data_IF_583925656148
#
_entry.id   IF_583925656148
#
_cell.length_a   1.000
_cell.length_b   1.000
_cell.length_c   1.000
_cell.angle_alpha   90.00
_cell.angle_beta   90.00
_cell.angle_gamma   90.00
#
_symmetry.space_group_name_H-M   'P 1'
#
loop_
_entity.id
_entity.type
_entity.pdbx_description
1 polymer ?
#
# COMPACT_ATOMS: atom_id res chain seq x y z
N UNK A 1 -48.68 63.00 -51.27
CA UNK A 1 -47.36 62.12 -51.49
C UNK A 1 -46.88 61.80 -49.86
N UNK A 2 -47.02 60.32 -49.25
CA UNK A 2 -45.90 59.85 -47.61
C UNK A 2 -45.97 60.96 -46.64
N UNK A 3 -46.86 60.43 -45.99
CA UNK A 3 -46.57 58.68 -44.87
C UNK A 3 -45.58 58.69 -44.24
N UNK A 4 -46.15 58.99 -42.93
CA UNK A 4 -45.17 58.62 -41.55
C UNK A 4 -46.14 57.51 -40.70
N UNK A 5 -46.01 56.61 -40.09
CA UNK A 5 -46.88 56.02 -39.59
C UNK A 5 -45.71 55.74 -38.63
N UNK A 6 -45.97 56.06 -37.02
CA UNK A 6 -45.69 55.58 -36.15
C UNK A 6 -45.42 53.58 -35.42
N UNK A 7 -44.49 53.63 -35.38
CA UNK A 7 -44.39 51.79 -34.67
C UNK A 7 -43.92 52.02 -33.49
N UNK A 8 -45.07 51.85 -32.34
CA UNK A 8 -44.68 51.88 -31.15
C UNK A 8 -44.24 50.28 -31.07
N UNK A 9 -43.17 49.52 -30.77
CA UNK A 9 -42.82 48.36 -30.16
C UNK A 9 -43.26 48.25 -28.69
N UNK A 10 -44.03 46.89 -28.53
CA UNK A 10 -43.99 46.85 -26.84
C UNK A 10 -43.13 45.69 -26.72
N UNK A 11 -42.18 45.97 -26.18
CA UNK A 11 -41.10 44.95 -25.34
C UNK A 11 -42.32 43.95 -24.80
N UNK A 12 -42.60 42.92 -25.19
CA UNK A 12 -43.00 41.63 -24.31
C UNK A 12 -41.66 41.15 -22.98
N UNK A 13 -41.88 41.27 -21.65
CA UNK A 13 -41.12 40.64 -20.85
C UNK A 13 -41.17 39.17 -20.82
N UNK A 14 -40.37 38.42 -21.41
CA UNK A 14 -40.23 36.98 -20.60
C UNK A 14 -39.91 36.41 -19.19
N UNK A 15 -40.43 36.83 -18.27
CA UNK A 15 -39.91 36.19 -17.27
C UNK A 15 -40.02 34.57 -17.44
N UNK A 16 -38.27 34.38 -17.29
CA UNK A 16 -37.86 33.09 -17.17
C UNK A 16 -38.15 32.69 -16.13
N UNK A 17 -38.41 31.18 -15.67
CA UNK A 17 -38.35 30.79 -14.26
C UNK A 17 -37.20 30.77 -13.70
N UNK A 18 -37.57 31.39 -12.20
CA UNK A 18 -35.56 31.29 -11.53
C UNK A 18 -35.99 30.28 -10.99
N UNK A 19 -35.01 29.29 -11.41
CA UNK A 19 -34.54 28.21 -10.78
C UNK A 19 -34.03 28.55 -9.58
N UNK A 20 -34.68 28.21 -8.05
CA UNK A 20 -34.56 27.74 -7.02
C UNK A 20 -33.07 27.02 -7.12
N UNK A 21 -31.59 28.48 -7.05
CA UNK A 21 -30.55 27.96 -6.48
C UNK A 21 -30.70 26.90 -4.87
N UNK A 22 -30.84 26.21 -4.95
CA UNK A 22 -30.62 25.24 -3.29
C UNK A 22 -29.20 25.71 -2.75
N UNK A 23 -28.95 26.42 -2.07
CA UNK A 23 -27.77 26.66 -1.54
C UNK A 23 -27.08 25.24 -0.89
N UNK A 24 -25.94 24.73 -1.61
CA UNK A 24 -25.82 24.18 -2.25
C UNK A 24 -23.93 24.17 -1.68
N UNK A 25 -23.31 23.71 -0.40
CA UNK A 25 -22.22 24.09 0.34
C UNK A 25 -21.39 25.01 -0.70
N UNK A 26 -20.78 25.82 0.04
CA UNK A 26 -19.33 26.25 -1.07
C UNK A 26 -18.78 25.17 -0.97
N UNK A 27 -17.61 25.58 -2.44
CA UNK A 27 -16.58 23.83 -2.10
C UNK A 27 -15.16 24.41 -1.05
N UNK A 28 -15.21 25.60 -0.74
CA UNK A 28 -14.37 26.17 0.11
C UNK A 28 -15.10 25.56 1.97
N UNK A 29 -16.08 25.30 1.78
CA UNK A 29 -16.54 24.52 2.87
C UNK A 29 -15.96 23.47 3.04
N UNK A 30 -16.32 22.38 2.13
CA UNK A 30 -15.84 21.25 1.97
C UNK A 30 -14.16 21.00 2.61
N UNK A 31 -13.47 22.01 1.09
CA UNK A 31 -11.96 22.06 1.65
C UNK A 31 -11.85 22.21 3.06
N UNK A 32 -12.43 23.09 3.68
CA UNK A 32 -11.82 23.03 5.16
C UNK A 32 -12.39 22.13 6.24
N UNK A 33 -13.42 21.63 5.94
CA UNK A 33 -13.93 20.21 6.32
C UNK A 33 -12.61 19.05 6.16
N UNK A 34 -12.32 18.75 5.58
CA UNK A 34 -11.40 17.99 4.69
C UNK A 34 -10.40 18.24 5.06
N UNK A 35 -9.65 19.69 5.25
CA UNK A 35 -8.37 19.85 6.09
C UNK A 35 -8.57 19.39 7.28
N UNK A 36 -9.66 19.73 8.26
CA UNK A 36 -9.60 19.96 9.44
C UNK A 36 -10.14 18.96 10.32
N UNK A 37 -10.64 17.76 9.59
CA UNK A 37 -11.46 16.59 10.00
C UNK A 37 -9.97 15.72 10.46
N UNK A 38 -10.25 15.56 11.82
CA UNK A 38 -9.21 14.31 12.55
C UNK A 38 -9.93 12.98 11.88
N UNK A 39 -8.92 11.89 11.61
CA UNK A 39 -9.69 10.67 11.26
C UNK A 39 -8.23 9.91 12.25
N UNK A 40 -9.00 8.85 13.09
CA UNK A 40 -8.17 7.18 13.34
C UNK A 40 -8.90 6.32 13.74
N UNK A 41 -7.44 4.87 12.50
CA UNK A 41 -7.77 3.62 12.74
C UNK A 41 -7.77 3.01 14.00
N UNK A 42 -8.60 1.68 14.10
CA UNK A 42 -8.11 1.20 14.97
C UNK A 42 -7.96 -0.15 15.00
N UNK A 43 -7.46 -1.12 15.25
CA UNK A 43 -7.92 -2.31 15.18
C UNK A 43 -8.18 -2.92 16.82
N UNK A 44 -9.17 -3.17 17.37
CA UNK A 44 -9.34 -2.97 18.93
C UNK A 44 -9.04 -4.69 19.33
N UNK A 45 -9.72 -5.65 18.56
CA UNK A 45 -9.63 -6.83 19.11
C UNK A 45 -9.73 -7.89 17.39
N UNK A 46 -8.83 -9.17 17.79
CA UNK A 46 -9.05 -9.76 16.34
C UNK A 46 -9.39 -11.41 16.80
N UNK A 47 -9.72 -11.18 17.85
CA UNK A 47 -11.16 -12.40 18.63
C UNK A 47 -12.56 -11.85 19.21
N UNK A 48 -12.73 -10.90 19.35
CA UNK A 48 -13.83 -10.05 19.97
C UNK A 48 -15.42 -11.19 19.75
N UNK A 49 -15.55 -11.33 20.42
CA UNK A 49 -17.19 -11.86 20.44
C UNK A 49 -17.95 -11.56 19.98
N UNK A 50 -18.22 -11.72 18.70
CA UNK A 50 -18.60 -11.63 17.44
C UNK A 50 -20.05 -11.77 17.38
N UNK A 51 -20.88 -10.16 16.45
CA UNK A 51 -22.20 -9.99 16.70
C UNK A 51 -22.87 -11.15 15.96
N UNK A 52 -24.61 -11.46 16.72
CA UNK A 52 -25.15 -12.34 16.01
C UNK A 52 -25.11 -12.18 14.56
N UNK A 53 -25.04 -13.75 14.11
CA UNK A 53 -24.75 -14.07 12.73
C UNK A 53 -23.54 -14.10 12.14
N UNK A 54 -22.52 -13.89 12.63
CA UNK A 54 -21.22 -13.74 12.29
C UNK A 54 -20.02 -14.81 13.00
N UNK A 55 -19.49 -15.83 12.67
CA UNK A 55 -18.88 -16.39 13.06
C UNK A 55 -17.34 -16.30 13.60
N UNK A 56 -16.50 -15.47 12.23
CA UNK A 56 -15.31 -15.02 12.78
C UNK A 56 -15.04 -13.28 12.46
N UNK A 57 -14.83 -12.90 13.26
CA UNK A 57 -14.95 -11.51 12.91
C UNK A 57 -13.33 -10.85 13.88
N UNK A 58 -13.05 -9.37 13.07
CA UNK A 58 -12.73 -8.52 14.02
C UNK A 58 -13.18 -7.47 14.09
N UNK A 59 -12.73 -6.63 15.41
CA UNK A 59 -13.42 -5.64 15.68
C UNK A 59 -12.27 -4.08 15.36
N UNK A 60 -12.77 -3.27 15.08
CA UNK A 60 -12.04 -2.10 14.19
C UNK A 60 -12.72 -0.96 14.69
N UNK A 61 -12.09 0.69 14.46
CA UNK A 61 -12.81 1.50 14.76
C UNK A 61 -12.45 2.62 14.21
N UNK A 62 -13.26 3.52 13.48
CA UNK A 62 -12.55 4.46 12.86
C UNK A 62 -13.20 6.30 14.27
N UNK A 63 -12.71 6.63 14.40
CA UNK A 63 -12.68 7.96 15.14
C UNK A 63 -12.64 9.23 14.29
N UNK A 64 -13.02 10.08 14.15
CA UNK A 64 -13.44 11.23 13.64
C UNK A 64 -13.74 11.86 14.70
N UNK A 65 -12.98 12.91 14.66
CA UNK A 65 -12.57 14.25 15.38
C UNK A 65 -13.34 15.43 14.47
N UNK A 66 -14.20 16.37 14.61
CA UNK A 66 -14.97 17.31 14.01
C UNK A 66 -14.15 18.78 14.36
N UNK A 67 -13.86 19.37 13.32
CA UNK A 67 -13.13 20.80 13.87
C UNK A 67 -13.85 21.74 14.72
N UNK A 68 -13.08 22.74 15.48
CA UNK A 68 -14.11 23.55 16.28
C UNK A 68 -14.56 24.06 14.97
N UNK A 69 -14.16 24.61 14.28
CA UNK A 69 -14.94 25.82 13.04
C UNK A 69 -15.05 24.91 11.73
N UNK A 70 -16.54 24.50 12.06
CA UNK A 70 -17.34 23.60 11.45
C UNK A 70 -18.21 24.50 10.41
N UNK A 71 -18.00 24.58 9.20
CA UNK A 71 -19.07 25.49 7.93
C UNK A 71 -20.47 24.95 8.13
N UNK A 72 -21.47 25.78 8.35
CA UNK A 72 -22.65 25.49 8.83
C UNK A 72 -23.89 24.62 7.60
N UNK A 73 -23.47 24.93 6.44
CA UNK A 73 -23.60 24.65 5.32
C UNK A 73 -23.96 22.49 5.24
N UNK A 74 -22.62 22.41 6.55
CA UNK A 74 -22.45 21.12 6.08
C UNK A 74 -22.44 20.71 7.30
N UNK A 75 -23.30 20.51 8.53
CA UNK A 75 -23.79 20.39 9.78
C UNK A 75 -24.58 19.09 9.71
N UNK A 76 -25.71 19.42 8.57
CA UNK A 76 -26.80 18.89 8.23
C UNK A 76 -27.15 18.02 6.52
N UNK A 77 -27.67 16.92 6.94
CA UNK A 77 -27.94 16.84 5.29
C UNK A 77 -27.61 15.65 4.98
N UNK A 78 -28.16 14.89 3.65
CA UNK A 78 -27.58 13.65 3.32
C UNK A 78 -26.97 14.03 2.23
N UNK A 79 -26.71 15.14 2.39
CA UNK A 79 -25.73 15.27 1.01
C UNK A 79 -24.15 15.55 0.90
N UNK A 80 -23.85 15.06 2.52
CA UNK A 80 -22.18 14.72 2.82
C UNK A 80 -22.18 13.34 3.12
N UNK A 81 -21.33 13.02 2.06
CA UNK A 81 -21.12 11.46 2.23
C UNK A 81 -19.37 11.12 2.46
N UNK A 82 -19.03 10.50 3.14
CA UNK A 82 -17.52 9.96 3.75
C UNK A 82 -17.25 8.76 3.00
N UNK A 83 -16.25 8.38 1.83
CA UNK A 83 -15.66 7.23 1.18
C UNK A 83 -14.48 6.96 1.90
N UNK A 84 -14.72 5.68 1.83
CA UNK A 84 -13.05 4.76 2.54
C UNK A 84 -13.33 3.22 2.19
N UNK A 85 -11.53 3.18 1.58
CA UNK A 85 -11.40 1.92 1.39
C UNK A 85 -11.18 0.75 2.47
N UNK A 86 -11.39 -0.42 2.14
CA UNK A 86 -11.59 -1.15 3.27
C UNK A 86 -11.38 -2.82 2.25
N UNK A 87 -10.18 -3.42 2.78
CA UNK A 87 -9.93 -4.47 2.09
C UNK A 87 -10.88 -6.16 2.41
N UNK A 88 -10.96 -5.93 3.69
CA UNK A 88 -12.00 -6.90 4.51
C UNK A 88 -13.72 -6.94 3.95
N UNK A 89 -14.09 -7.52 4.29
CA UNK A 89 -15.64 -7.22 4.00
C UNK A 89 -15.96 -6.64 5.21
N UNK A 90 -17.09 -5.24 5.52
CA UNK A 90 -17.52 -5.53 6.84
C UNK A 90 -19.22 -5.80 6.44
N UNK A 91 -19.75 -7.29 6.97
CA UNK A 91 -20.57 -7.01 7.34
C UNK A 91 -21.52 -6.08 8.60
N UNK A 92 -20.99 -5.55 9.08
CA UNK A 92 -22.08 -4.07 10.17
C UNK A 92 -21.10 -3.53 10.44
N UNK A 93 -21.52 -2.44 10.46
CA UNK A 93 -21.35 -0.90 10.75
C UNK A 93 -22.31 -0.24 12.02
N UNK A 94 -21.33 0.13 12.89
CA UNK A 94 -22.05 0.48 14.27
C UNK A 94 -21.88 2.25 14.32
N UNK A 95 -22.87 3.13 13.95
CA UNK A 95 -22.45 4.17 14.69
C UNK A 95 -23.59 5.40 14.82
N UNK A 96 -23.76 6.14 16.06
CA UNK A 96 -25.16 7.05 16.59
C UNK A 96 -25.34 7.76 15.25
N UNK A 97 -24.10 8.40 14.88
CA UNK A 97 -24.53 9.48 13.46
C UNK A 97 -24.69 8.90 12.01
N UNK A 98 -23.93 7.95 11.66
CA UNK A 98 -23.80 7.59 10.47
C UNK A 98 -24.29 6.17 9.45
N UNK A 99 -25.12 6.30 8.85
CA UNK A 99 -25.55 5.10 8.22
C UNK A 99 -24.55 4.50 6.80
N UNK A 100 -24.81 3.24 6.98
CA UNK A 100 -23.55 2.77 5.95
C UNK A 100 -24.39 1.59 4.81
N UNK A 101 -23.31 1.56 3.39
CA UNK A 101 -23.36 1.09 2.64
C UNK A 101 -21.97 0.09 1.91
N UNK A 102 -21.73 -0.83 1.38
CA UNK A 102 -20.81 -1.17 0.82
C UNK A 102 -21.52 -0.39 -0.86
N UNK A 103 -20.29 0.10 -1.50
CA UNK A 103 -20.60 0.36 -3.04
C UNK A 103 -20.54 -0.85 -4.01
N UNK A 104 -19.12 -0.99 -4.16
CA UNK A 104 -17.98 -2.24 -4.85
C UNK A 104 -17.26 -2.53 -4.35
N UNK A 105 -16.48 -3.56 -4.26
CA UNK A 105 -15.08 -4.28 -3.86
C UNK A 105 -15.17 -3.68 -2.34
N UNK A 106 -14.05 -2.88 -2.28
CA UNK A 106 -13.23 -2.56 -1.28
C UNK A 106 -14.12 -0.95 -0.71
N UNK A 107 -14.50 -0.57 -1.75
CA UNK A 107 -15.51 0.63 -1.61
C UNK A 107 -16.23 0.96 -0.63
N UNK A 108 -16.22 1.71 0.57
CA UNK A 108 -17.47 1.84 1.45
C UNK A 108 -17.86 3.05 2.12
N UNK A 109 -19.05 3.51 1.84
CA UNK A 109 -19.31 4.66 2.48
C UNK A 109 -20.44 5.41 3.58
N UNK A 110 -20.42 6.31 3.87
CA UNK A 110 -21.05 6.40 5.37
C UNK A 110 -21.50 7.80 5.11
N UNK A 111 -23.33 7.83 5.35
CA UNK A 111 -23.63 8.70 5.30
C UNK A 111 -24.55 9.60 6.24
N UNK A 112 -24.80 10.63 6.20
CA UNK A 112 -25.59 11.08 7.98
C UNK A 112 -27.00 10.23 8.21
N UNK A 113 -27.46 10.01 9.03
CA UNK A 113 -28.50 9.86 9.26
C UNK A 113 -29.29 10.80 9.74
N UNK A 114 -30.90 10.17 9.22
CA UNK A 114 -31.99 11.55 9.02
C UNK A 114 -31.84 11.92 10.78
N UNK A 115 -31.65 13.83 10.02
CA UNK A 115 -31.88 14.48 11.67
C UNK A 115 -30.48 13.95 12.36
N UNK A 116 -29.55 13.85 12.07
CA UNK A 116 -28.54 13.68 12.38
C UNK A 116 -27.41 15.02 12.08
N UNK A 117 -26.88 15.63 13.42
CA UNK A 117 -26.10 16.81 12.99
C UNK A 117 -24.75 16.97 13.50
N UNK A 118 -23.57 16.91 12.77
CA UNK A 118 -22.57 17.71 13.28
C UNK A 118 -22.41 18.67 13.62
N UNK A 119 -21.58 18.29 14.86
CA UNK A 119 -21.45 19.52 15.84
C UNK A 119 -19.50 19.67 15.89
N UNK A 120 -19.56 20.70 16.18
CA UNK A 120 -17.95 21.69 16.33
C UNK A 120 -17.18 20.42 17.37
N UNK A 121 -16.13 20.48 17.11
CA UNK A 121 -15.01 19.96 18.21
C UNK A 121 -15.97 18.43 18.24
N UNK A 122 -16.55 17.63 18.24
CA UNK A 122 -17.56 16.85 18.80
C UNK A 122 -16.42 15.55 17.53
N UNK A 123 -16.48 14.09 18.74
CA UNK A 123 -15.76 12.97 18.46
C UNK A 123 -16.56 12.37 18.42
N UNK A 124 -17.06 11.29 17.35
CA UNK A 124 -17.19 10.32 16.68
C UNK A 124 -16.96 9.01 16.78
N UNK A 125 -17.21 7.86 17.00
CA UNK A 125 -16.46 6.55 16.84
C UNK A 125 -17.74 5.90 16.10
N UNK A 126 -17.06 5.31 15.22
CA UNK A 126 -17.42 4.30 14.18
C UNK A 126 -17.19 2.72 14.29
N UNK A 127 -17.88 1.72 14.66
CA UNK A 127 -17.72 0.30 14.92
C UNK A 127 -17.52 -0.16 13.45
N UNK A 128 -16.43 -0.75 13.34
CA UNK A 128 -16.48 -1.84 11.97
C UNK A 128 -16.49 -3.20 12.29
N UNK A 129 -17.50 -4.09 11.99
CA UNK A 129 -17.12 -5.36 12.22
C UNK A 129 -16.65 -6.33 11.19
N UNK A 130 -15.56 -6.38 10.70
CA UNK A 130 -15.00 -7.39 9.47
C UNK A 130 -14.58 -8.54 9.57
N UNK A 131 -14.99 -9.47 8.57
CA UNK A 131 -14.84 -10.95 8.25
C UNK A 131 -12.97 -11.10 8.59
N UNK A 132 -13.04 -12.51 9.53
CA UNK A 132 -11.92 -12.71 9.49
C UNK A 132 -10.88 -11.87 10.74
N UNK A 133 -9.52 -12.01 10.83
CA UNK A 133 -8.54 -10.87 11.20
C UNK A 133 -8.23 -10.02 10.63
N UNK A 134 -7.64 -8.71 11.25
CA UNK A 134 -6.85 -7.81 10.78
C UNK A 134 -4.96 -7.71 11.50
N UNK A 135 -4.61 -8.20 10.87
CA UNK A 135 -2.99 -8.78 11.56
C UNK A 135 -2.11 -7.95 11.43
N UNK A 136 -2.04 -6.60 10.30
CA UNK A 136 -1.33 -5.57 10.15
C UNK A 136 -2.36 -4.27 10.05
N UNK A 137 -1.06 -3.34 10.37
CA UNK A 137 -1.46 -1.80 9.90
C UNK A 137 -1.13 -1.73 8.06
N UNK A 138 -0.70 -2.63 7.62
CA UNK A 138 0.06 -2.08 6.41
C UNK A 138 -1.22 -2.57 5.00
N UNK A 139 -2.28 -3.29 5.34
CA UNK A 139 -3.55 -3.46 4.52
C UNK A 139 -4.93 -2.42 4.58
N UNK A 140 -4.59 -1.28 5.61
CA UNK A 140 -5.07 -0.43 5.83
C UNK A 140 -5.04 0.78 4.56
N UNK A 141 -6.03 1.04 4.15
CA UNK A 141 -5.82 2.03 2.77
C UNK A 141 -5.97 3.48 2.93
N UNK A 142 -5.17 4.55 2.78
CA UNK A 142 -5.07 5.65 2.73
C UNK A 142 -6.36 6.40 1.86
N UNK A 143 -6.28 7.87 2.30
CA UNK A 143 -7.38 8.73 1.13
C UNK A 143 -8.63 8.07 1.11
N UNK A 144 -9.39 8.12 2.80
CA UNK A 144 -10.69 8.57 2.74
C UNK A 144 -10.72 10.10 2.48
N UNK A 145 -12.14 10.27 1.54
CA UNK A 145 -12.56 11.25 1.04
C UNK A 145 -13.98 11.65 1.49
N UNK A 146 -14.04 12.97 1.10
CA UNK A 146 -15.46 13.50 1.51
C UNK A 146 -15.93 13.95 -0.06
N UNK A 147 -17.49 13.39 0.36
CA UNK A 147 -18.27 14.24 -1.23
C UNK A 147 -19.70 14.88 -0.71
N UNK A 148 -19.62 15.84 -1.57
CA UNK A 148 -20.87 17.03 -1.20
C UNK A 148 -21.82 17.27 -2.39
N UNK A 149 -23.00 17.47 -2.51
CA UNK A 149 -23.57 17.82 -3.44
C UNK A 149 -22.92 18.79 -4.63
N UNK A 150 -22.56 18.51 -5.74
CA UNK A 150 -22.83 19.45 -6.69
C UNK A 150 -20.86 20.07 -6.00
N UNK A 151 -20.65 19.45 -5.71
CA UNK A 151 -19.41 19.53 -5.08
C UNK A 151 -17.80 18.49 -6.26
N UNK A 152 -16.43 18.94 -5.84
CA UNK A 152 -15.40 17.98 -6.22
C UNK A 152 -15.03 17.47 -4.84
N UNK A 153 -15.07 16.18 -4.57
CA UNK A 153 -14.64 15.38 -3.74
C UNK A 153 -13.03 15.83 -3.24
N UNK A 154 -12.83 15.88 -2.05
CA UNK A 154 -11.79 16.30 -0.84
C UNK A 154 -11.18 15.26 -0.58
N UNK A 155 -10.12 14.18 -0.51
CA UNK A 155 -9.44 13.42 0.65
C UNK A 155 -9.34 14.28 1.47
N UNK A 156 -9.78 13.84 2.73
CA UNK A 156 -9.23 13.99 4.43
C UNK A 156 -7.85 14.09 4.70
N UNK A 157 -7.50 15.21 4.63
CA UNK A 157 -5.90 15.27 5.15
C UNK A 157 -5.10 14.62 5.95
N UNK A 158 -5.99 14.38 6.95
CA UNK A 158 -5.15 12.70 8.16
C UNK A 158 -4.82 11.61 7.34
N UNK A 159 -5.72 11.39 6.57
CA UNK A 159 -5.66 10.31 6.15
C UNK A 159 -4.74 9.90 4.34
N UNK A 160 -4.00 10.98 4.56
CA UNK A 160 -2.67 10.42 3.29
C UNK A 160 -1.87 9.85 4.10
N UNK A 161 -1.11 9.13 3.27
CA UNK A 161 0.71 8.60 3.83
C UNK A 161 1.20 9.54 3.99
N UNK A 162 2.25 9.29 4.40
CA UNK A 162 3.36 10.15 5.14
C UNK A 162 4.72 9.63 5.14
N UNK A 163 5.60 10.15 4.61
CA UNK A 163 7.02 9.84 4.79
C UNK A 163 7.43 9.24 6.24
N UNK A 164 8.03 8.17 6.54
CA UNK A 164 8.84 8.28 8.34
C UNK A 164 9.96 8.57 8.12
N UNK A 165 10.49 9.66 8.84
CA UNK A 165 11.89 10.52 8.34
C UNK A 165 12.80 9.47 8.95
N UNK A 166 13.12 8.63 9.78
CA UNK A 166 13.92 7.78 10.37
C UNK A 166 14.12 6.51 9.25
N UNK A 167 12.70 5.99 9.12
CA UNK A 167 12.91 4.68 7.80
C UNK A 167 12.78 5.40 6.43
N UNK A 168 12.11 6.10 5.79
CA UNK A 168 12.24 6.61 4.40
C UNK A 168 11.08 5.88 4.04
N UNK A 169 10.50 5.27 4.55
CA UNK A 169 9.27 4.37 4.13
C UNK A 169 8.08 5.02 4.50
N UNK A 170 6.92 4.49 3.72
CA UNK A 170 5.76 5.13 3.62
C UNK A 170 5.02 4.69 5.22
N UNK A 171 4.36 5.58 6.14
CA UNK A 171 3.41 5.28 6.85
C UNK A 171 2.45 5.77 6.71
N UNK A 172 1.29 5.23 7.46
CA UNK A 172 -0.17 5.47 7.94
C UNK A 172 -0.46 6.19 9.33
N UNK A 173 0.07 7.27 9.36
CA UNK A 173 0.03 8.36 10.54
C UNK A 173 -1.28 7.97 11.57
N UNK A 174 -2.68 7.90 10.42
CA UNK A 174 -3.82 7.86 11.13
C UNK A 174 -4.06 6.71 11.75
N UNK A 175 -2.96 5.49 11.71
CA UNK A 175 -3.39 4.43 12.13
C UNK A 175 -2.96 3.72 13.45
N UNK A 176 -3.28 3.49 14.31
CA UNK A 176 -3.40 3.13 15.77
C UNK A 176 -2.40 2.15 15.90
N UNK A 177 -0.89 2.34 16.65
CA UNK A 177 0.01 1.08 16.60
C UNK A 177 -0.68 -0.26 17.22
N UNK A 178 -0.57 -1.28 16.64
CA UNK A 178 -0.89 -2.79 17.06
C UNK A 178 0.01 -2.87 18.44
N UNK A 179 -0.53 -2.33 19.39
CA UNK A 179 0.66 -2.89 20.90
C UNK A 179 0.02 -3.94 21.84
N UNK A 180 -1.22 -4.37 22.03
CA UNK A 180 -1.62 -5.13 22.68
C UNK A 180 -1.65 -6.77 21.94
N UNK A 181 -0.37 -7.27 21.86
CA UNK A 181 -0.63 -8.75 21.39
C UNK A 181 -1.30 -10.00 21.55
N UNK A 182 -1.97 -9.60 22.78
CA UNK A 182 -2.99 -10.76 23.83
C UNK A 182 -4.55 -10.83 22.44
N UNK A 183 -4.71 -9.32 22.04
CA UNK A 183 -5.70 -9.46 21.29
C UNK A 183 -5.32 -9.09 19.53
N UNK A 184 -4.42 -8.74 19.63
CA UNK A 184 -4.31 -8.46 17.97
C UNK A 184 -3.43 -9.43 17.11
N UNK A 185 -2.45 -10.20 17.72
CA UNK A 185 -1.44 -11.13 17.22
C UNK A 185 -2.17 -12.06 16.17
N UNK A 186 -2.90 -12.74 16.94
CA UNK A 186 -3.88 -14.42 16.24
C UNK A 186 -5.05 -14.30 16.15
N UNK A 187 -5.22 -15.14 15.11
CA UNK A 187 -6.43 -15.63 14.54
C UNK A 187 -7.59 -15.72 15.28
N UNK A 188 -7.07 -16.88 16.64
CA UNK A 188 -8.14 -17.88 16.91
C UNK A 188 -7.09 -18.58 17.95
N UNK A 189 -7.79 -19.55 18.82
CA UNK A 189 -6.94 -20.17 19.60
C UNK A 189 -6.04 -20.93 19.42
N UNK A 190 -6.01 -21.60 17.98
CA UNK A 190 -5.30 -22.59 17.42
C UNK A 190 -3.82 -21.79 17.09
N UNK A 191 -3.96 -20.70 16.80
CA UNK A 191 -3.14 -19.70 15.79
C UNK A 191 -2.00 -19.79 17.43
N UNK A 192 -1.01 -20.35 17.14
CA UNK A 192 0.49 -19.47 17.84
C UNK A 192 1.40 -18.75 17.60
N UNK A 193 1.02 -18.02 16.04
CA UNK A 193 2.17 -16.91 16.01
C UNK A 193 2.21 -15.88 16.89
N UNK A 194 3.52 -15.36 17.36
CA UNK A 194 3.83 -14.71 18.06
C UNK A 194 4.69 -13.62 17.16
N UNK A 195 4.41 -11.99 17.36
CA UNK A 195 5.01 -11.03 16.61
C UNK A 195 6.14 -11.29 17.51
N UNK A 196 7.00 -11.03 16.48
CA UNK A 196 8.52 -11.02 15.96
C UNK A 196 8.65 -9.46 16.68
N UNK A 197 8.83 -9.30 17.90
CA UNK A 197 9.63 -7.84 18.45
C UNK A 197 11.16 -8.05 18.20
N UNK A 198 11.83 -6.76 18.74
CA UNK A 198 13.21 -6.91 18.75
C UNK A 198 13.97 -7.91 19.48
N UNK A 199 13.32 -8.11 20.34
CA UNK A 199 14.02 -8.69 21.69
C UNK A 199 14.14 -9.99 21.00
N UNK A 200 12.59 -10.97 21.17
CA UNK A 200 12.51 -12.15 19.97
C UNK A 200 13.50 -12.21 18.91
N UNK A 201 13.76 -11.20 17.76
CA UNK A 201 14.34 -10.81 16.79
C UNK A 201 15.92 -10.81 16.78
N UNK A 202 16.39 -10.75 18.22
CA UNK A 202 17.50 -10.42 18.09
C UNK A 202 17.86 -11.99 18.94
N UNK A 203 17.13 -12.64 19.47
CA UNK A 203 17.21 -13.49 20.05
C UNK A 203 17.13 -14.64 19.30
N UNK A 204 16.35 -14.59 18.19
CA UNK A 204 16.17 -15.84 17.36
C UNK A 204 17.53 -15.64 16.05
N UNK A 205 17.53 -14.50 16.11
CA UNK A 205 19.45 -14.14 14.92
C UNK A 205 20.32 -14.11 15.75
N UNK A 206 20.66 -14.44 17.00
CA UNK A 206 21.91 -14.59 17.95
C UNK A 206 22.39 -16.06 17.62
N UNK A 207 21.11 -17.02 17.62
CA UNK A 207 21.36 -18.14 17.34
C UNK A 207 21.85 -19.04 16.19
N UNK A 208 21.56 -17.69 15.47
CA UNK A 208 21.90 -18.26 13.82
C UNK A 208 23.40 -17.64 13.11
N UNK A 209 23.70 -17.81 14.27
CA UNK A 209 25.76 -17.97 14.02
C UNK A 209 26.13 -18.24 13.36
N UNK A 210 26.26 -18.04 11.85
CA UNK A 210 27.14 -19.16 10.95
C UNK A 210 28.66 -18.49 11.06
N UNK A 211 28.91 -19.71 11.01
CA UNK A 211 31.14 -19.91 11.28
C UNK A 211 31.24 -19.20 9.42
N UNK A 212 32.34 -18.37 9.80
CA UNK A 212 32.89 -18.31 8.19
C UNK A 212 32.61 -19.21 7.22
N UNK A 213 32.05 -18.59 5.81
CA UNK A 213 31.72 -19.98 5.19
C UNK A 213 33.47 -20.13 4.77
N UNK A 214 33.93 -21.33 4.96
CA UNK A 214 34.85 -22.18 4.35
C UNK A 214 35.05 -22.73 2.55
N UNK A 215 36.22 -21.92 1.74
CA UNK A 215 35.73 -22.41 0.26
C UNK A 215 34.80 -22.08 -0.24
N UNK A 216 33.81 -22.70 -1.68
CA UNK A 216 33.47 -22.45 -2.39
C UNK A 216 32.02 -21.95 -2.29
N UNK A 217 31.50 -21.26 -2.01
CA UNK A 217 29.85 -20.43 -1.99
C UNK A 217 29.57 -20.10 -3.16
N UNK A 218 28.83 -21.52 -3.95
CA UNK A 218 27.92 -21.04 -4.49
C UNK A 218 26.87 -21.00 -5.03
N UNK A 219 25.82 -19.78 -5.15
CA UNK A 219 24.84 -19.31 -4.60
C UNK A 219 23.76 -19.76 -6.43
N UNK A 220 23.07 -20.65 -6.22
CA UNK A 220 22.01 -21.73 -5.54
C UNK A 220 23.56 -23.07 -5.16
N UNK A 221 23.27 -23.76 -4.55
CA UNK A 221 24.19 -25.11 -4.32
C UNK A 221 24.41 -25.27 -5.80
N UNK A 222 25.74 -25.82 -6.29
CA UNK A 222 25.68 -26.64 -7.36
C UNK A 222 25.02 -28.00 -7.02
N UNK A 223 25.15 -28.99 -8.06
CA UNK A 223 24.77 -30.33 -7.88
C UNK A 223 26.14 -31.09 -7.23
N UNK A 224 27.33 -30.90 -8.07
CA UNK A 224 28.54 -30.75 -7.27
C UNK A 224 29.45 -29.80 -7.70
N UNK A 225 30.65 -29.82 -6.73
CA UNK A 225 31.81 -28.68 -6.34
C UNK A 225 32.65 -29.18 -5.54
N UNK A 226 33.88 -29.56 -6.05
CA UNK A 226 35.53 -29.38 -5.41
C UNK A 226 35.93 -28.38 -5.79
N UNK A 227 37.01 -28.31 -4.62
CA UNK A 227 38.15 -26.85 -4.26
C UNK A 227 39.43 -27.67 -4.59
N UNK A 228 39.98 -27.15 -5.84
CA UNK A 228 41.48 -27.56 -5.80
C UNK A 228 42.07 -26.76 -4.89
N UNK A 229 43.35 -27.27 -4.47
CA UNK A 229 44.61 -27.13 -4.12
C UNK A 229 45.19 -26.07 -4.78
N UNK A 230 45.74 -25.07 -4.37
CA UNK A 230 46.50 -23.91 -4.72
C UNK A 230 45.93 -22.53 -4.29
N UNK A 231 46.11 -21.75 -5.01
CA UNK A 231 45.73 -20.17 -4.68
C UNK A 231 44.84 -19.66 -5.54
N UNK A 232 44.15 -18.87 -4.95
CA UNK A 232 42.60 -18.15 -5.44
C UNK A 232 43.58 -17.69 -6.71
N UNK A 233 42.37 -17.48 -7.50
CA UNK A 233 42.36 -17.29 -9.20
C UNK A 233 42.58 -15.79 -8.95
N UNK A 234 43.04 -14.94 -9.32
CA UNK A 234 43.54 -13.14 -9.48
C UNK A 234 42.56 -12.66 -10.56
N UNK A 235 42.03 -11.97 -10.93
CA UNK A 235 40.91 -11.31 -11.69
C UNK A 235 41.70 -10.04 -11.28
N UNK A 236 42.57 -9.67 -10.97
CA UNK A 236 42.78 -8.00 -11.06
C UNK A 236 43.82 -7.53 -12.21
N UNK A 237 44.30 -8.22 -12.82
CA UNK A 237 44.30 -8.43 -14.31
C UNK A 237 43.90 -8.53 -15.40
N UNK A 238 42.03 -8.83 -15.43
CA UNK A 238 41.27 -8.96 -16.28
C UNK A 238 41.86 -10.03 -16.33
N UNK A 239 40.47 -10.76 -17.83
CA UNK A 239 40.58 -12.14 -18.05
C UNK A 239 40.47 -11.61 -19.65
N UNK A 240 41.24 -12.70 -19.98
CA UNK A 240 41.32 -12.73 -21.74
C UNK A 240 40.30 -13.96 -22.23
N UNK A 241 38.62 -13.03 -22.87
CA UNK A 241 37.34 -13.42 -23.03
C UNK A 241 37.69 -14.54 -24.26
N UNK A 242 37.13 -15.90 -24.28
CA UNK A 242 37.21 -16.52 -25.63
C UNK A 242 35.11 -17.14 -25.77
N UNK A 243 35.08 -16.97 -26.74
CA UNK A 243 33.56 -17.40 -26.32
C UNK A 243 33.27 -18.28 -27.96
N UNK A 244 32.68 -19.12 -27.63
CA UNK A 244 32.26 -20.60 -28.41
C UNK A 244 31.07 -21.14 -28.39
N UNK A 245 30.24 -20.69 -29.85
CA UNK A 245 28.81 -21.46 -29.41
C UNK A 245 28.21 -20.17 -29.10
N UNK A 246 27.83 -19.31 -28.27
CA UNK A 246 27.54 -18.26 -27.77
C UNK A 246 27.81 -16.81 -27.90
N UNK A 247 26.47 -16.20 -28.96
CA UNK A 247 26.64 -14.50 -28.88
C UNK A 247 27.34 -13.90 -27.56
N UNK A 248 28.64 -12.98 -27.72
CA UNK A 248 29.12 -11.79 -26.76
C UNK A 248 27.94 -11.42 -25.58
N UNK A 249 26.75 -10.81 -26.60
CA UNK A 249 25.50 -9.95 -26.46
C UNK A 249 24.48 -10.44 -25.18
N UNK A 250 24.87 -12.30 -25.22
CA UNK A 250 24.01 -13.26 -24.63
C UNK A 250 24.83 -13.18 -23.22
N UNK A 251 25.95 -13.05 -22.78
CA UNK A 251 26.75 -13.25 -21.60
C UNK A 251 27.18 -11.84 -21.16
N UNK A 252 27.14 -10.78 -21.78
CA UNK A 252 27.88 -9.28 -21.54
C UNK A 252 27.03 -8.79 -20.71
N UNK A 253 26.25 -8.86 -19.99
CA UNK A 253 25.12 -8.73 -18.31
C UNK A 253 26.14 -9.09 -17.08
N UNK A 254 26.74 -10.98 -17.76
CA UNK A 254 26.86 -11.24 -16.89
C UNK A 254 28.50 -11.01 -16.19
N UNK A 255 29.03 -10.39 -17.41
CA UNK A 255 30.79 -10.26 -17.61
C UNK A 255 30.88 -8.75 -16.90
N UNK A 256 29.68 -7.77 -17.36
CA UNK A 256 29.90 -6.12 -16.67
C UNK A 256 29.59 -6.70 -15.28
N UNK A 257 28.85 -7.38 -14.88
CA UNK A 257 28.69 -7.53 -13.36
C UNK A 257 29.93 -8.35 -12.69
N UNK A 258 30.60 -9.03 -13.09
CA UNK A 258 32.05 -9.47 -12.76
C UNK A 258 32.98 -8.46 -12.36
N UNK A 259 33.02 -7.39 -13.45
CA UNK A 259 33.64 -5.96 -12.91
C UNK A 259 35.00 -5.99 -13.57
N UNK A 260 35.67 -7.40 -14.77
CA UNK A 260 36.72 -7.17 -14.59
C UNK A 260 37.11 -6.86 -16.40
N UNK A 261 38.61 -6.26 -16.48
CA UNK A 261 38.76 -6.00 -18.13
C UNK A 261 38.68 -7.44 -18.97
N UNK A 262 38.29 -6.98 -19.50
CA UNK A 262 38.07 -8.23 -21.05
C UNK A 262 39.10 -8.89 -22.09
N UNK A 263 40.42 -7.60 -22.32
CA UNK A 263 41.91 -8.12 -22.56
C UNK A 263 42.86 -8.38 -21.85
N UNK A 264 42.24 -8.73 -20.70
CA UNK A 264 43.72 -9.27 -19.73
C UNK A 264 44.67 -10.40 -19.93
N UNK A 265 44.77 -10.81 -18.79
CA UNK A 265 45.89 -12.25 -19.17
C UNK A 265 45.52 -13.24 -18.70
N UNK A 266 44.28 -13.62 -17.74
CA UNK A 266 43.51 -14.98 -17.38
C UNK A 266 42.54 -15.08 -18.48
N UNK A 267 43.38 -16.49 -18.92
CA UNK A 267 42.14 -17.19 -20.15
C UNK A 267 40.43 -17.22 -19.51
N UNK A 268 39.68 -16.52 -20.05
CA UNK A 268 38.06 -16.96 -19.69
C UNK A 268 37.54 -17.61 -20.98
N UNK A 269 37.60 -19.21 -20.72
CA UNK A 269 36.96 -19.58 -22.12
C UNK A 269 35.32 -19.98 -21.94
N UNK A 270 34.45 -19.56 -22.47
CA UNK A 270 32.88 -20.13 -22.28
C UNK A 270 32.60 -20.79 -23.68
N UNK A 271 31.61 -21.84 -22.99
CA UNK A 271 31.33 -23.13 -24.37
C UNK A 271 30.26 -23.37 -24.27
N UNK A 272 29.81 -23.39 -24.93
CA UNK A 272 27.77 -23.48 -25.14
C UNK A 272 27.91 -24.82 -26.08
N UNK A 273 28.21 -26.14 -25.75
CA UNK A 273 27.90 -27.46 -26.80
C UNK A 273 26.89 -28.12 -26.54
N UNK A 274 25.67 -27.95 -27.46
CA UNK A 274 24.89 -29.08 -27.30
C UNK A 274 24.51 -30.18 -27.58
N UNK A 275 25.89 -30.91 -27.73
CA UNK A 275 26.22 -32.68 -27.52
C UNK A 275 27.28 -32.65 -26.65
N UNK A 276 26.70 -32.02 -25.46
CA UNK A 276 28.06 -32.12 -24.46
C UNK A 276 26.99 -33.00 -23.56
N UNK A 277 26.24 -33.63 -23.75
CA UNK A 277 25.60 -34.73 -22.44
C UNK A 277 25.12 -34.26 -21.18
N UNK A 278 25.38 -32.95 -21.30
CA UNK A 278 24.64 -32.21 -20.43
C UNK A 278 23.28 -31.92 -20.20
N UNK A 279 22.71 -32.20 -19.12
CA UNK A 279 20.95 -31.73 -19.23
C UNK A 279 20.68 -30.20 -19.68
N UNK A 280 19.56 -30.02 -20.27
CA UNK A 280 19.47 -28.67 -20.54
C UNK A 280 19.73 -27.67 -19.35
N UNK A 281 20.42 -26.15 -19.51
CA UNK A 281 20.87 -25.46 -19.02
C UNK A 281 21.95 -26.37 -17.59
N UNK A 282 22.56 -27.14 -17.55
CA UNK A 282 23.31 -27.69 -16.98
C UNK A 282 24.88 -27.07 -17.47
N UNK A 283 25.37 -26.84 -16.42
CA UNK A 283 27.02 -26.58 -16.31
C UNK A 283 28.27 -27.26 -16.23
N UNK A 284 29.72 -26.95 -16.79
CA UNK A 284 30.99 -27.41 -15.50
C UNK A 284 31.15 -25.89 -15.84
N UNK A 285 32.26 -25.68 -14.52
CA UNK A 285 32.95 -24.55 -14.11
C UNK A 285 34.17 -25.29 -13.72
N UNK A 286 35.24 -24.92 -13.91
CA UNK A 286 36.76 -25.15 -13.88
C UNK A 286 37.58 -23.78 -13.85
N UNK A 287 37.88 -23.61 -12.51
CA UNK A 287 38.65 -22.40 -11.85
C UNK A 287 40.31 -22.68 -11.64
N UNK A 288 41.19 -22.10 -12.12
CA UNK A 288 42.48 -22.22 -12.16
C UNK A 288 43.00 -20.79 -12.00
N UNK A 289 44.20 -21.18 -11.82
CA UNK A 289 45.52 -20.03 -11.66
C UNK A 289 46.00 -19.49 -13.10
N UNK A 290 45.38 -20.54 -14.24
CA UNK A 290 45.99 -20.45 -15.23
C UNK A 290 44.72 -20.80 -16.33
N UNK A 291 43.49 -19.96 -15.57
CA UNK A 291 42.56 -19.91 -16.62
C UNK A 291 41.29 -20.64 -15.90
N UNK A 292 40.30 -20.08 -16.55
CA UNK A 292 38.54 -20.60 -15.78
C UNK A 292 38.05 -21.12 -17.90
N UNK A 293 37.48 -21.96 -17.19
CA UNK A 293 36.55 -22.92 -18.29
C UNK A 293 34.76 -23.01 -17.70
N UNK A 294 34.01 -22.66 -18.86
CA UNK A 294 32.83 -23.00 -18.42
C UNK A 294 32.06 -23.57 -19.80
#
# INVERSE_FOLDING_TARGET
MRGIGWMGALALSVAGPAVAQGNAPPQAALDQLAAGLDYRFEVVDNRPTCPQGMANCFLATITLTLPDKLPASLRKGADLSLYFSFVNPLDRIESDLFDYRNINGDVQQLTLKPGAVLRPGARHVIKLWGVGSHLSRAVVMPNAYLVAEGRQARVIAATRDAIDPDTGLPALRFVAPMTDAARLTTKGDSDKTVWLTPERAFAQNAERAAPPAKGIVILPRPAHAAQHEGDAVDLTRGVRLSLTGVDRAAVAPALAALGVAEDGALPLRIRVDPTSGLAPEGYRLDARADGIAI
#
